data_IF_705037470853
#
_entry.id   IF_705037470853
#
_cell.length_a   1.000
_cell.length_b   1.000
_cell.length_c   1.000
_cell.angle_alpha   90.00
_cell.angle_beta   90.00
_cell.angle_gamma   90.00
#
_symmetry.space_group_name_H-M   'P 1'
#
loop_
_entity.id
_entity.type
_entity.pdbx_description
1 polymer ?
#
# COMPACT_ATOMS: atom_id res chain seq x y z
N UNK A 1 -3.42 42.03 72.72
CA UNK A 1 -2.03 42.70 73.16
C UNK A 1 -2.78 43.05 73.95
N UNK A 2 -1.91 43.05 75.71
CA UNK A 2 -1.63 43.70 76.58
C UNK A 2 -1.71 45.17 77.09
N UNK A 3 -0.78 46.27 76.41
CA UNK A 3 -1.03 47.71 76.09
C UNK A 3 -0.37 48.05 74.56
N UNK A 4 -1.36 48.89 73.76
CA UNK A 4 -1.01 49.81 73.21
C UNK A 4 0.22 50.67 72.91
N UNK A 5 0.62 51.69 71.82
CA UNK A 5 0.86 52.31 72.05
C UNK A 5 0.68 53.35 72.84
N UNK A 6 -0.54 54.18 72.43
CA UNK A 6 -1.17 55.47 73.23
C UNK A 6 -1.41 54.64 74.83
N UNK A 7 -1.70 53.64 75.43
CA UNK A 7 -1.31 53.58 76.34
C UNK A 7 -0.47 53.36 77.17
N UNK A 8 0.87 53.24 76.20
CA UNK A 8 2.10 53.27 76.92
C UNK A 8 2.35 55.10 77.20
N UNK A 9 2.34 55.94 76.74
CA UNK A 9 2.26 57.38 76.29
C UNK A 9 1.60 58.08 77.58
N UNK A 10 0.25 57.08 77.89
CA UNK A 10 -0.79 57.68 78.76
C UNK A 10 -0.63 57.70 80.48
N UNK A 11 0.75 56.20 80.47
CA UNK A 11 0.31 55.55 81.55
C UNK A 11 1.31 56.76 82.80
N UNK A 12 0.28 56.94 84.03
CA UNK A 12 0.95 57.84 85.19
C UNK A 12 1.88 57.11 85.71
N UNK A 13 2.74 57.08 86.59
CA UNK A 13 3.78 56.67 87.67
C UNK A 13 3.37 57.63 88.65
N UNK A 14 3.54 56.81 89.67
CA UNK A 14 3.13 57.02 91.12
C UNK A 14 4.42 57.21 91.92
N UNK A 15 4.95 58.31 92.22
CA UNK A 15 6.36 58.85 92.85
C UNK A 15 6.42 57.95 94.02
N UNK A 16 7.02 57.35 94.80
CA UNK A 16 7.07 56.46 96.20
C UNK A 16 8.39 56.32 96.20
N UNK A 17 9.05 57.63 97.43
CA UNK A 17 10.44 57.19 98.03
C UNK A 17 11.56 57.77 97.65
N UNK A 18 12.67 57.85 98.04
CA UNK A 18 13.84 58.82 97.99
C UNK A 18 14.73 58.46 97.08
N UNK A 19 14.54 57.14 96.43
CA UNK A 19 15.46 56.53 95.35
C UNK A 19 14.24 55.66 93.63
N UNK A 20 13.42 57.33 93.49
CA UNK A 20 13.03 57.33 92.27
C UNK A 20 13.45 57.82 91.04
N UNK A 21 13.03 57.08 90.07
CA UNK A 21 13.40 57.57 88.22
C UNK A 21 13.40 58.89 87.89
N UNK A 22 14.36 59.49 87.91
CA UNK A 22 13.46 60.87 87.18
C UNK A 22 12.92 61.04 85.94
N UNK A 23 11.87 61.69 86.08
CA UNK A 23 10.38 61.49 85.05
C UNK A 23 10.85 61.68 83.66
N UNK A 24 11.99 62.62 83.57
CA UNK A 24 12.69 63.32 82.18
C UNK A 24 13.14 61.82 81.86
N UNK A 25 13.89 61.23 81.89
CA UNK A 25 14.90 60.41 81.13
C UNK A 25 13.73 59.07 81.43
N UNK A 26 12.42 58.31 81.98
CA UNK A 26 11.63 57.82 81.92
C UNK A 26 10.44 58.13 80.79
N UNK A 27 10.30 59.13 80.73
CA UNK A 27 9.99 60.25 79.36
C UNK A 27 10.46 59.70 77.85
N UNK A 28 11.60 60.03 78.41
CA UNK A 28 12.27 59.84 76.87
C UNK A 28 12.33 58.31 76.53
N UNK A 29 12.68 57.64 77.89
CA UNK A 29 12.85 55.44 77.45
C UNK A 29 11.29 55.65 76.98
N UNK A 30 10.29 55.80 77.66
CA UNK A 30 8.75 55.46 76.74
C UNK A 30 8.81 56.49 75.79
N UNK A 31 9.54 57.22 75.27
CA UNK A 31 9.34 57.59 73.50
C UNK A 31 10.20 56.85 72.91
N UNK A 32 11.03 56.26 73.57
CA UNK A 32 11.84 55.20 72.59
C UNK A 32 11.12 53.84 72.27
N UNK A 33 10.70 53.55 73.55
CA UNK A 33 10.36 52.30 73.66
C UNK A 33 8.70 52.11 72.71
N UNK A 34 8.11 53.39 72.86
CA UNK A 34 6.85 53.86 71.79
C UNK A 34 6.69 53.86 70.38
N UNK A 35 7.97 54.69 70.16
CA UNK A 35 8.42 54.19 68.56
C UNK A 35 9.10 53.10 67.99
N UNK A 36 9.52 51.75 69.13
CA UNK A 36 9.51 50.67 68.69
C UNK A 36 8.46 50.41 68.81
N UNK A 37 7.54 50.22 69.72
CA UNK A 37 6.06 49.22 69.84
C UNK A 37 5.54 49.35 68.45
N UNK A 38 5.50 50.87 67.77
CA UNK A 38 4.75 51.19 66.20
C UNK A 38 5.23 50.66 65.23
N UNK A 39 6.96 50.50 65.26
CA UNK A 39 7.82 50.21 63.92
C UNK A 39 7.57 48.38 64.01
N UNK A 40 7.51 48.05 65.52
CA UNK A 40 7.20 46.56 65.29
C UNK A 40 5.55 46.07 64.74
N UNK A 41 4.59 46.78 65.45
CA UNK A 41 3.23 46.69 65.03
C UNK A 41 3.10 46.86 63.25
N UNK A 42 3.74 47.52 62.83
CA UNK A 42 4.11 47.85 60.92
C UNK A 42 4.50 46.69 60.60
N UNK A 43 5.66 46.65 61.09
CA UNK A 43 6.74 45.12 61.07
C UNK A 43 5.44 43.70 60.80
N UNK A 44 5.13 43.89 62.02
CA UNK A 44 4.08 42.66 62.06
C UNK A 44 2.79 42.66 60.97
N UNK A 45 2.28 44.08 60.97
CA UNK A 45 1.39 43.84 59.93
C UNK A 45 1.78 43.37 58.40
N UNK A 46 3.16 44.22 58.47
CA UNK A 46 3.44 43.87 56.91
C UNK A 46 3.69 42.13 56.61
N UNK A 47 3.93 41.62 57.60
CA UNK A 47 4.82 40.30 57.58
C UNK A 47 3.58 39.41 57.71
N UNK A 48 2.29 39.40 58.53
CA UNK A 48 1.07 39.02 58.39
C UNK A 48 0.53 39.26 56.89
N UNK A 49 0.15 40.53 56.56
CA UNK A 49 -0.31 40.76 54.90
C UNK A 49 0.66 39.77 53.71
N UNK A 50 2.10 39.81 54.16
CA UNK A 50 2.65 39.15 52.95
C UNK A 50 2.65 37.50 53.09
N UNK A 51 1.95 37.35 54.65
CA UNK A 51 2.59 35.65 55.24
C UNK A 51 0.90 34.76 54.05
N UNK A 52 -0.19 36.04 54.37
CA UNK A 52 -1.63 35.73 54.10
C UNK A 52 -1.64 35.88 52.17
N UNK A 53 -0.95 36.62 51.63
CA UNK A 53 -0.47 36.46 50.43
C UNK A 53 0.30 35.38 50.02
N UNK A 54 1.41 35.16 50.35
CA UNK A 54 2.25 33.01 50.48
C UNK A 54 0.97 32.43 50.47
N UNK A 55 0.12 32.30 51.45
CA UNK A 55 -0.60 31.42 51.68
C UNK A 55 -1.57 30.95 50.76
N UNK A 56 -1.74 32.31 49.94
CA UNK A 56 -2.80 32.26 49.24
C UNK A 56 -2.45 31.75 47.80
N UNK A 57 -1.35 32.36 47.36
CA UNK A 57 0.06 31.72 46.49
C UNK A 57 0.11 30.07 46.37
N UNK A 58 0.29 29.53 47.65
CA UNK A 58 0.47 28.23 48.06
C UNK A 58 -0.77 27.38 47.45
N UNK A 59 -1.66 27.46 48.14
CA UNK A 59 -3.34 27.27 47.78
C UNK A 59 -3.52 27.23 46.14
N UNK A 60 -2.93 28.36 45.58
CA UNK A 60 -3.02 28.38 43.42
C UNK A 60 -2.52 27.49 43.63
N UNK A 61 -0.76 27.22 43.33
CA UNK A 61 -0.07 26.45 43.05
C UNK A 61 -0.32 24.73 43.62
N UNK A 62 -1.18 24.36 44.23
CA UNK A 62 -1.45 23.52 44.81
C UNK A 62 -2.68 22.86 44.12
N UNK A 63 -3.39 23.48 43.92
CA UNK A 63 -4.91 23.43 43.27
C UNK A 63 -4.13 23.30 41.43
N UNK A 64 -2.77 24.30 41.47
CA UNK A 64 -2.81 24.07 39.95
C UNK A 64 -2.23 22.80 39.37
N UNK A 65 -1.34 22.49 40.82
CA UNK A 65 -0.73 21.24 40.68
C UNK A 65 -1.50 19.65 40.76
N UNK A 66 -3.01 19.77 41.25
CA UNK A 66 -3.68 18.56 40.89
C UNK A 66 -4.66 18.78 39.76
N UNK A 67 -4.78 19.91 39.17
CA UNK A 67 -5.43 19.70 37.93
C UNK A 67 -4.39 19.58 36.86
N UNK A 68 -3.31 19.83 36.95
CA UNK A 68 -2.17 19.03 36.17
C UNK A 68 -1.71 17.79 36.55
N UNK A 69 -2.06 17.38 37.96
CA UNK A 69 -1.88 15.56 38.14
C UNK A 69 -2.78 15.26 37.65
N UNK A 70 -4.13 15.63 37.49
CA UNK A 70 -5.52 15.20 36.99
C UNK A 70 -5.78 14.86 35.00
N UNK A 71 -4.89 15.79 34.91
CA UNK A 71 -4.28 15.98 33.58
C UNK A 71 -3.80 14.82 32.99
N UNK A 72 -2.68 14.51 33.59
CA UNK A 72 -2.05 13.83 33.32
C UNK A 72 -2.71 11.93 33.13
N UNK A 73 -3.20 11.97 33.95
CA UNK A 73 -3.47 10.64 34.25
C UNK A 73 -5.43 10.50 33.24
N UNK A 74 -5.80 11.54 33.08
CA UNK A 74 -6.75 11.65 32.19
C UNK A 74 -5.78 11.49 30.49
N UNK A 75 -5.25 12.19 30.14
CA UNK A 75 -3.96 12.01 29.27
C UNK A 75 -3.64 10.16 28.81
N UNK A 76 -3.25 10.14 30.18
CA UNK A 76 -2.54 8.83 30.09
C UNK A 76 -3.67 7.49 29.59
N UNK A 77 -5.03 7.91 30.21
CA UNK A 77 -6.38 7.28 30.15
C UNK A 77 -6.40 7.06 28.82
N UNK A 78 -6.62 8.56 28.21
CA UNK A 78 -7.12 8.43 26.63
C UNK A 78 -6.04 8.14 25.99
N UNK A 79 -4.45 7.53 26.13
CA UNK A 79 -3.12 7.06 25.67
C UNK A 79 -3.64 5.68 25.27
N UNK A 80 -4.05 5.37 26.30
CA UNK A 80 -4.35 3.69 26.80
C UNK A 80 -5.62 3.49 25.89
N UNK A 81 -6.60 4.08 26.00
CA UNK A 81 -8.41 4.12 25.04
C UNK A 81 -7.68 4.25 23.88
N UNK A 82 -6.72 5.07 23.13
CA UNK A 82 -6.66 5.00 21.98
C UNK A 82 -5.89 3.90 21.40
N UNK A 83 -4.50 3.35 22.21
CA UNK A 83 -3.68 2.34 22.11
C UNK A 83 -4.48 1.11 21.52
N UNK A 84 -5.49 0.54 22.97
CA UNK A 84 -6.40 -0.41 22.76
C UNK A 84 -7.71 -0.02 21.44
N UNK A 85 -8.32 0.60 21.30
CA UNK A 85 -8.94 0.86 20.48
C UNK A 85 -8.35 0.85 18.69
N UNK A 86 -6.73 1.43 18.75
CA UNK A 86 -6.55 0.93 17.15
C UNK A 86 -5.56 -0.42 17.08
N UNK A 87 -5.62 -0.95 18.53
CA UNK A 87 -5.17 -2.39 18.52
C UNK A 87 -6.34 -3.67 18.02
N UNK A 88 -7.34 -2.93 18.53
CA UNK A 88 -8.76 -3.68 18.07
C UNK A 88 -9.21 -3.59 16.22
N UNK A 89 -8.85 -2.06 16.23
CA UNK A 89 -9.43 -1.82 14.80
C UNK A 89 -8.17 -2.45 13.71
N UNK A 90 -6.71 -2.70 14.41
CA UNK A 90 -5.85 -3.21 13.49
C UNK A 90 -6.25 -4.86 13.37
N UNK A 91 -6.49 -5.50 14.53
CA UNK A 91 -7.02 -6.94 14.73
C UNK A 91 -8.36 -6.99 13.39
N UNK A 92 -9.05 -6.17 13.74
CA UNK A 92 -10.49 -5.95 12.98
C UNK A 92 -9.88 -6.30 11.66
N UNK A 93 -9.56 -5.26 11.04
CA UNK A 93 -9.01 -4.87 9.83
C UNK A 93 -7.81 -6.02 9.13
N UNK A 94 -7.18 -6.69 9.77
CA UNK A 94 -6.27 -8.22 9.70
C UNK A 94 -7.14 -9.06 9.32
N UNK A 95 -8.54 -9.30 10.40
CA UNK A 95 -9.21 -10.44 10.39
C UNK A 95 -10.23 -10.42 8.67
N UNK A 96 -10.57 -8.49 8.52
CA UNK A 96 -11.66 -8.53 7.02
C UNK A 96 -10.48 -8.83 5.90
N UNK A 97 -9.21 -8.36 5.95
CA UNK A 97 -8.32 -8.56 5.01
C UNK A 97 -7.99 -10.23 5.07
N UNK A 98 -7.98 -10.76 5.69
CA UNK A 98 -7.74 -12.56 5.46
C UNK A 98 -9.16 -13.06 5.29
N UNK A 99 -10.42 -12.66 5.61
CA UNK A 99 -11.56 -13.25 5.04
C UNK A 99 -11.86 -12.30 4.00
N UNK A 100 -11.18 -11.83 3.16
CA UNK A 100 -11.69 -10.97 1.84
C UNK A 100 -10.37 -11.59 1.07
N UNK A 101 -9.28 -11.80 1.73
CA UNK A 101 -8.04 -13.02 0.52
C UNK A 101 -8.75 -14.57 0.06
N UNK A 102 -9.46 -14.35 1.26
CA UNK A 102 -10.04 -16.36 1.43
C UNK A 102 -11.39 -16.35 0.10
N UNK A 103 -11.89 -15.18 0.35
CA UNK A 103 -13.25 -15.34 -0.49
C UNK A 103 -12.33 -15.06 -1.69
N UNK A 104 -11.60 -14.22 -2.01
CA UNK A 104 -10.95 -14.18 -3.61
C UNK A 104 -10.05 -15.11 -4.36
N UNK A 105 -9.96 -15.80 -3.04
CA UNK A 105 -8.76 -17.41 -3.13
C UNK A 105 -10.21 -18.51 -3.78
N UNK A 106 -11.22 -18.54 -3.15
CA UNK A 106 -12.20 -19.35 -3.05
C UNK A 106 -13.11 -19.02 -4.46
N UNK A 107 -12.97 -18.09 -5.18
CA UNK A 107 -13.45 -17.56 -6.02
C UNK A 107 -12.99 -17.96 -7.38
N UNK A 108 -11.61 -17.29 -6.97
CA UNK A 108 -10.68 -17.74 -8.25
C UNK A 108 -10.65 -19.53 -8.78
N UNK A 109 -10.65 -20.48 -7.47
CA UNK A 109 -9.98 -21.52 -7.39
C UNK A 109 -11.62 -22.40 -8.04
N UNK A 110 -12.78 -21.55 -7.76
CA UNK A 110 -14.53 -22.22 -8.11
C UNK A 110 -14.19 -21.76 -10.01
N UNK A 111 -13.47 -20.86 -10.13
CA UNK A 111 -14.00 -20.47 -11.81
C UNK A 111 -12.50 -21.16 -12.26
N UNK A 112 -11.22 -21.57 -11.77
CA UNK A 112 -10.17 -22.43 -12.31
C UNK A 112 -10.93 -23.75 -13.02
N UNK A 113 -11.67 -24.55 -11.66
CA UNK A 113 -12.20 -25.12 -11.45
C UNK A 113 -13.35 -25.89 -12.92
N UNK A 114 -14.01 -24.60 -12.73
CA UNK A 114 -15.49 -24.75 -14.30
C UNK A 114 -14.34 -24.59 -15.31
N UNK A 115 -12.99 -23.38 -15.53
CA UNK A 115 -12.71 -23.84 -16.68
C UNK A 115 -11.91 -25.07 -16.97
N UNK A 116 -11.45 -26.00 -16.30
CA UNK A 116 -10.49 -26.75 -16.15
C UNK A 116 -11.86 -28.11 -16.64
N UNK A 117 -12.76 -27.98 -16.09
CA UNK A 117 -14.40 -28.68 -16.75
C UNK A 117 -14.06 -28.88 -18.34
N UNK A 118 -14.45 -27.61 -18.14
CA UNK A 118 -14.76 -26.83 -19.72
C UNK A 118 -13.73 -27.20 -20.56
N UNK A 119 -12.27 -27.40 -20.64
CA UNK A 119 -11.16 -27.62 -21.35
C UNK A 119 -11.47 -29.57 -21.36
N UNK A 120 -11.53 -29.89 -20.00
CA UNK A 120 -11.53 -31.44 -20.19
C UNK A 120 -12.62 -32.22 -20.78
N UNK A 121 -13.97 -31.54 -21.27
CA UNK A 121 -15.36 -31.35 -22.03
C UNK A 121 -14.93 -31.27 -23.51
N UNK A 122 -13.92 -30.31 -23.88
CA UNK A 122 -13.75 -30.17 -25.21
C UNK A 122 -12.89 -30.83 -25.72
N UNK A 123 -11.50 -30.94 -24.69
CA UNK A 123 -10.48 -32.17 -25.05
C UNK A 123 -11.19 -33.61 -25.24
N UNK A 124 -12.28 -34.18 -24.60
CA UNK A 124 -13.23 -34.83 -25.03
C UNK A 124 -14.18 -35.06 -26.42
N UNK A 125 -14.49 -34.08 -26.44
CA UNK A 125 -15.28 -33.41 -27.70
C UNK A 125 -13.80 -33.46 -28.85
N UNK A 126 -12.96 -32.80 -28.94
CA UNK A 126 -11.87 -33.00 -29.93
C UNK A 126 -11.45 -34.74 -30.10
N UNK A 127 -11.05 -34.92 -29.35
CA UNK A 127 -10.96 -36.47 -29.32
C UNK A 127 -12.02 -37.25 -30.17
N UNK A 128 -13.41 -37.08 -30.32
CA UNK A 128 -14.60 -37.50 -30.64
C UNK A 128 -14.40 -36.94 -31.81
N UNK A 129 -14.08 -35.98 -32.36
CA UNK A 129 -14.36 -35.53 -33.91
C UNK A 129 -13.06 -36.23 -34.58
N UNK A 130 -11.70 -36.39 -33.76
CA UNK A 130 -11.00 -37.04 -34.40
C UNK A 130 -10.77 -38.22 -34.92
N UNK A 131 -11.71 -39.24 -33.95
CA UNK A 131 -11.89 -40.40 -34.15
C UNK A 131 -13.01 -40.52 -35.44
N UNK A 132 -14.17 -39.66 -35.24
CA UNK A 132 -15.07 -39.52 -36.06
C UNK A 132 -14.58 -39.49 -37.81
N UNK A 133 -13.31 -38.30 -38.20
CA UNK A 133 -12.40 -37.92 -38.99
C UNK A 133 -11.63 -39.43 -39.58
N UNK A 134 -11.13 -39.68 -38.86
CA UNK A 134 -10.29 -40.68 -39.14
C UNK A 134 -11.40 -42.03 -39.21
N UNK A 135 -12.21 -42.67 -38.68
CA UNK A 135 -13.53 -43.14 -39.64
C UNK A 135 -14.24 -42.79 -40.64
N UNK A 136 -14.14 -41.42 -41.08
CA UNK A 136 -14.52 -40.95 -42.76
C UNK A 136 -13.36 -41.81 -43.53
N UNK A 137 -11.95 -40.93 -43.01
CA UNK A 137 -11.24 -41.45 -43.98
C UNK A 137 -11.33 -42.87 -44.26
N UNK A 138 -11.09 -43.61 -43.40
CA UNK A 138 -10.82 -45.28 -43.62
C UNK A 138 -11.87 -45.66 -44.78
N UNK A 139 -13.12 -45.31 -44.16
CA UNK A 139 -14.31 -45.31 -45.46
C UNK A 139 -14.03 -44.94 -46.81
N UNK A 140 -13.21 -43.79 -46.67
CA UNK A 140 -12.77 -43.48 -48.39
C UNK A 140 -11.91 -43.95 -48.60
N UNK A 141 -11.10 -44.16 -47.98
CA UNK A 141 -10.14 -45.60 -48.79
C UNK A 141 -10.18 -46.66 -48.79
N UNK A 142 -10.92 -47.12 -48.17
CA UNK A 142 -12.10 -48.52 -48.52
C UNK A 142 -12.57 -48.52 -49.69
N UNK A 143 -13.77 -47.46 -50.02
CA UNK A 143 -14.21 -47.41 -51.19
C UNK A 143 -13.15 -46.95 -52.53
N UNK A 144 -12.08 -46.07 -52.31
CA UNK A 144 -11.60 -46.16 -53.17
C UNK A 144 -11.40 -47.37 -54.01
N UNK A 145 -10.16 -48.25 -52.58
CA UNK A 145 -9.61 -49.54 -52.71
C UNK A 145 -10.55 -50.13 -53.80
N UNK A 146 -12.08 -50.60 -53.01
CA UNK A 146 -12.68 -51.06 -53.86
C UNK A 146 -13.15 -51.09 -55.50
N UNK A 147 -12.83 -49.52 -55.55
CA UNK A 147 -13.07 -48.89 -57.27
C UNK A 147 -12.12 -49.18 -57.82
N UNK A 148 -11.01 -49.20 -57.14
CA UNK A 148 -9.69 -49.53 -58.09
C UNK A 148 -9.59 -51.48 -58.46
N UNK A 149 -10.32 -51.92 -57.53
CA UNK A 149 -10.33 -53.47 -57.49
C UNK A 149 -11.33 -53.48 -58.55
N UNK A 150 -12.22 -52.67 -58.48
CA UNK A 150 -13.45 -52.83 -59.48
C UNK A 150 -12.99 -52.75 -61.10
N UNK A 151 -12.03 -51.85 -61.12
CA UNK A 151 -11.21 -51.49 -62.00
C UNK A 151 -9.93 -52.38 -63.12
N UNK A 152 -9.50 -52.77 -61.39
CA UNK A 152 -8.69 -54.04 -61.97
C UNK A 152 -9.38 -55.32 -62.32
N UNK A 153 -10.37 -55.65 -61.69
CA UNK A 153 -10.78 -56.95 -62.59
C UNK A 153 -11.92 -56.27 -63.88
N UNK A 154 -12.20 -55.34 -63.99
CA UNK A 154 -12.82 -55.54 -65.46
C UNK A 154 -11.51 -54.97 -66.63
N UNK A 155 -10.09 -54.57 -65.79
CA UNK A 155 -8.68 -54.97 -67.07
C UNK A 155 -8.90 -56.57 -66.98
N UNK A 156 -9.25 -56.80 -66.07
CA UNK A 156 -8.48 -59.01 -65.52
C UNK A 156 -10.00 -59.37 -66.28
N UNK A 157 -11.31 -59.05 -66.72
CA UNK A 157 -12.29 -59.78 -67.09
C UNK A 157 -12.47 -59.18 -68.60
N UNK A 158 -10.87 -59.86 -69.16
CA UNK A 158 -10.79 -60.19 -70.83
C UNK A 158 -11.94 -59.30 -71.70
N UNK A 159 -12.16 -58.00 -71.21
CA UNK A 159 -12.40 -56.84 -71.99
C UNK A 159 -11.54 -56.15 -72.82
N UNK A 160 -9.95 -56.25 -72.51
CA UNK A 160 -9.04 -55.81 -73.29
C UNK A 160 -8.15 -56.56 -74.12
N UNK A 161 -8.47 -58.21 -73.22
CA UNK A 161 -7.66 -59.30 -74.85
C UNK A 161 -8.71 -59.43 -75.74
N UNK A 162 -9.88 -58.98 -75.48
CA UNK A 162 -11.18 -58.96 -76.59
C UNK A 162 -10.63 -57.86 -77.69
N UNK A 163 -10.30 -56.66 -76.89
CA UNK A 163 -10.08 -55.62 -77.43
C UNK A 163 -8.54 -55.68 -78.54
N UNK A 164 -7.83 -56.34 -77.68
CA UNK A 164 -6.40 -55.94 -78.55
C UNK A 164 -6.36 -57.54 -79.27
N UNK A 165 -6.90 -58.33 -79.31
CA UNK A 165 -6.82 -59.52 -80.10
C UNK A 165 -7.50 -58.91 -81.73
N UNK A 166 -8.12 -57.92 -81.49
CA UNK A 166 -8.90 -56.86 -82.77
C UNK A 166 -8.33 -55.95 -83.29
N UNK A 167 -7.17 -55.61 -82.73
CA UNK A 167 -5.90 -54.71 -83.79
C UNK A 167 -5.13 -55.27 -84.31
N UNK A 168 -4.83 -54.67 -86.14
CA UNK A 168 -4.53 -55.02 -86.87
C UNK A 168 -3.26 -54.52 -87.02
N UNK A 169 -2.42 -55.80 -86.95
CA UNK A 169 -0.26 -55.93 -86.95
C UNK A 169 -0.10 -54.77 -87.80
N UNK A 170 -0.63 -53.51 -88.30
CA UNK A 170 0.47 -52.67 -88.63
C UNK A 170 1.16 -52.25 -90.55
N UNK A 171 1.37 -51.42 -90.56
CA UNK A 171 1.80 -50.99 -91.96
C UNK A 171 1.22 -50.26 -93.06
N UNK A 172 1.15 -48.59 -92.77
CA UNK A 172 1.28 -48.07 -93.91
C UNK A 172 2.06 -47.00 -93.52
N UNK A 173 3.33 -46.93 -93.96
CA UNK A 173 4.01 -45.92 -94.12
C UNK A 173 3.72 -45.05 -94.94
N UNK A 174 3.99 -44.06 -95.62
CA UNK A 174 4.07 -42.87 -96.69
C UNK A 174 2.85 -41.80 -96.29
N UNK A 175 3.36 -40.71 -95.04
CA UNK A 175 3.05 -39.63 -95.76
C UNK A 175 3.41 -39.03 -94.42
N UNK A 176 5.25 -38.81 -93.97
CA UNK A 176 5.44 -37.98 -93.67
C UNK A 176 5.87 -36.62 -93.98
N UNK A 177 5.50 -35.74 -93.79
CA UNK A 177 6.61 -34.33 -93.45
C UNK A 177 6.43 -33.43 -95.21
N UNK A 178 5.27 -32.65 -94.50
CA UNK A 178 5.63 -31.15 -94.76
C UNK A 178 4.38 -30.07 -93.50
N UNK A 179 4.45 -29.62 -92.53
CA UNK A 179 5.49 -28.98 -92.11
C UNK A 179 5.53 -28.40 -90.18
N UNK A 180 6.35 -28.74 -89.61
CA UNK A 180 6.76 -28.49 -88.26
C UNK A 180 6.91 -26.98 -88.55
N UNK A 181 6.54 -25.97 -86.88
CA UNK A 181 7.33 -26.57 -86.01
C UNK A 181 6.30 -26.07 -84.74
N UNK A 182 6.56 -26.81 -83.76
CA UNK A 182 6.75 -26.66 -82.16
C UNK A 182 7.72 -25.56 -81.91
N UNK A 183 6.72 -24.59 -81.48
CA UNK A 183 8.05 -24.01 -79.96
C UNK A 183 7.14 -23.95 -78.89
N UNK A 184 8.41 -24.26 -77.93
CA UNK A 184 8.01 -23.72 -76.61
C UNK A 184 8.31 -22.47 -76.39
N UNK A 185 7.50 -22.09 -75.09
CA UNK A 185 8.10 -21.10 -74.44
C UNK A 185 9.39 -21.39 -73.55
N UNK A 186 10.73 -20.63 -73.46
CA UNK A 186 11.74 -21.10 -72.80
C UNK A 186 11.88 -20.07 -71.29
N UNK A 187 12.63 -20.86 -70.37
CA UNK A 187 12.84 -19.87 -69.39
C UNK A 187 13.81 -18.61 -70.18
N UNK A 188 13.13 -17.47 -68.31
CA UNK A 188 13.59 -16.28 -67.80
C UNK A 188 13.58 -15.48 -69.14
N UNK A 189 13.57 -14.50 -68.76
CA UNK A 189 13.83 -13.06 -68.11
C UNK A 189 13.45 -12.34 -67.11
N UNK A 190 13.66 -11.49 -66.02
CA UNK A 190 13.41 -9.84 -65.81
C UNK A 190 13.30 -8.68 -66.59
N UNK A 191 12.28 -7.79 -65.93
CA UNK A 191 12.68 -6.68 -65.48
C UNK A 191 10.91 -5.88 -65.62
N UNK A 192 10.53 -5.02 -64.94
CA UNK A 192 11.00 -3.94 -63.79
C UNK A 192 9.96 -3.39 -62.84
N UNK A 193 10.55 -2.95 -61.88
CA UNK A 193 9.48 -2.13 -61.40
C UNK A 193 9.73 -1.03 -61.41
N UNK A 194 8.44 -0.09 -62.19
CA UNK A 194 8.46 1.07 -61.52
C UNK A 194 6.90 1.79 -61.77
N UNK A 195 6.50 2.40 -60.26
CA UNK A 195 6.15 3.82 -60.40
C UNK A 195 5.06 4.11 -61.16
N UNK A 196 3.64 4.90 -60.39
CA UNK A 196 3.58 5.38 -59.10
C UNK A 196 2.41 6.28 -59.37
N UNK A 197 1.60 6.82 -58.10
CA UNK A 197 1.38 7.55 -57.40
C UNK A 197 -0.47 7.24 -57.61
N UNK A 198 -1.19 7.72 -57.11
CA UNK A 198 -1.00 8.65 -55.80
C UNK A 198 -2.86 9.05 -55.45
N UNK A 199 -2.96 9.10 -53.96
CA UNK A 199 -3.67 9.59 -53.61
C UNK A 199 -5.01 9.49 -53.14
N UNK A 200 -6.04 9.39 -52.12
CA UNK A 200 -6.67 10.51 -51.38
C UNK A 200 -6.71 9.77 -49.79
N UNK A 201 -5.87 10.23 -48.55
CA UNK A 201 -6.08 11.47 -47.70
C UNK A 201 -7.35 11.31 -46.58
N UNK A 202 -6.65 10.87 -45.31
CA UNK A 202 -6.36 11.40 -44.06
C UNK A 202 -6.75 11.12 -42.79
N UNK A 203 -5.50 11.21 -41.94
CA UNK A 203 -5.57 11.20 -39.92
C UNK A 203 -6.74 11.28 -39.04
N UNK A 204 -6.33 11.18 -38.13
CA UNK A 204 -4.75 10.48 -37.32
C UNK A 204 -5.62 10.13 -35.66
N UNK A 205 -4.09 9.15 -35.12
CA UNK A 205 -4.28 8.94 -33.60
C UNK A 205 -3.34 8.31 -33.27
N UNK A 206 -2.14 8.69 -32.72
CA UNK A 206 -1.05 8.29 -32.25
C UNK A 206 -0.93 7.92 -31.08
N UNK A 207 -0.23 6.77 -30.40
CA UNK A 207 0.13 6.98 -29.27
C UNK A 207 1.08 5.64 -29.09
N UNK A 208 2.51 5.67 -28.21
CA UNK A 208 3.22 5.21 -28.69
C UNK A 208 4.16 3.74 -27.79
N UNK A 209 4.91 3.09 -28.40
CA UNK A 209 5.92 1.86 -27.82
C UNK A 209 7.04 2.74 -26.84
N UNK A 210 7.08 2.32 -25.71
CA UNK A 210 8.43 2.17 -24.99
C UNK A 210 9.49 2.17 -25.02
N UNK A 211 10.78 2.27 -25.41
CA UNK A 211 11.78 1.78 -25.61
C UNK A 211 12.14 1.06 -24.66
N UNK A 212 13.37 0.21 -23.94
CA UNK A 212 14.54 0.00 -23.34
C UNK A 212 15.60 1.16 -23.32
N UNK A 213 16.19 1.32 -21.85
CA UNK A 213 17.33 1.72 -22.23
C UNK A 213 17.45 1.87 -20.36
N UNK A 214 19.20 1.12 -19.18
CA UNK A 214 19.26 1.06 -18.52
C UNK A 214 19.64 2.36 -17.59
N UNK A 215 19.74 1.87 -16.63
CA UNK A 215 20.84 2.76 -16.02
C UNK A 215 21.12 2.53 -14.24
N UNK A 216 22.45 2.19 -13.56
CA UNK A 216 23.11 1.32 -12.81
C UNK A 216 22.21 1.17 -11.54
N UNK A 217 22.80 0.31 -10.75
CA UNK A 217 22.80 -0.23 -9.34
C UNK A 217 24.00 0.48 -8.36
N UNK A 218 23.64 1.12 -7.34
CA UNK A 218 24.76 1.07 -6.25
C UNK A 218 23.72 1.68 -5.13
N UNK A 219 24.13 0.61 -4.09
CA UNK A 219 24.03 1.13 -2.82
C UNK A 219 24.98 1.56 -1.65
N UNK A 220 24.34 2.38 -0.85
CA UNK A 220 25.26 2.97 0.27
C UNK A 220 24.76 3.52 1.63
N UNK A 221 25.39 2.75 2.41
CA UNK A 221 25.63 3.14 3.59
C UNK A 221 24.23 3.21 4.90
N UNK A 222 23.76 2.73 6.16
CA UNK A 222 24.23 2.37 7.06
C UNK A 222 24.33 3.65 8.34
N UNK A 223 24.18 3.36 9.77
CA UNK A 223 24.07 4.25 10.63
C UNK A 223 23.09 5.48 10.90
N UNK A 224 22.25 6.18 11.67
CA UNK A 224 22.26 5.86 12.88
C UNK A 224 20.96 5.61 13.67
N UNK A 225 20.76 4.81 14.59
CA UNK A 225 19.54 4.00 15.26
C UNK A 225 20.29 4.56 16.95
N UNK A 226 19.84 5.38 17.88
CA UNK A 226 20.57 5.56 18.83
C UNK A 226 19.40 5.95 19.81
N UNK A 227 19.10 4.91 21.24
CA UNK A 227 17.94 5.39 21.76
C UNK A 227 18.07 6.24 22.73
N UNK A 228 17.21 7.16 22.98
CA UNK A 228 17.73 8.30 24.33
C UNK A 228 17.43 7.49 25.66
N UNK A 229 18.71 7.83 25.97
CA UNK A 229 18.92 6.92 27.25
C UNK A 229 18.64 7.55 28.64
N UNK A 230 17.35 7.63 29.04
CA UNK A 230 16.55 8.31 30.69
C UNK A 230 17.73 8.24 31.77
N UNK A 231 18.81 8.65 31.84
CA UNK A 231 19.79 8.57 33.39
C UNK A 231 18.99 9.21 34.69
N UNK A 232 17.99 8.62 35.50
CA UNK A 232 18.25 9.37 36.50
C UNK A 232 19.51 9.56 37.73
N UNK A 233 19.36 10.49 37.96
CA UNK A 233 20.97 10.73 38.50
C UNK A 233 20.51 9.98 40.60
N UNK A 234 21.48 9.25 40.45
CA UNK A 234 21.51 8.31 41.96
C UNK A 234 21.70 9.57 42.87
N UNK A 235 21.16 9.60 43.60
CA UNK A 235 20.90 10.48 44.97
C UNK A 235 22.11 9.42 46.20
N UNK A 236 22.93 10.22 46.76
CA UNK A 236 23.02 9.95 48.04
C UNK A 236 22.57 11.00 49.16
#
# INVERSE_FOLDING_TARGET
>A
MALTPDEILNHEFTRKGSKAYLAKEVDTFLDSVNNDYRELIARYDHLSATNEQLETRVKQLESQREEVNQSIIFAQEMANKVRREAEEESQKQVSQAREAATQIIDDARGKADVEAKRLAQENVDLINEQNRLRGEVIKFRDSFANLLTQQKNLLESQQLDAAVSLLPTSQISVNALEASPVETPVVNTVETVNMASADVVAEPGDVPAVEASGDTAQPSDKQDDDPTLVVFPDNP
#
